data_IF_205170091014
#
_entry.id   IF_205170091014
#
_cell.length_a   1.000
_cell.length_b   1.000
_cell.length_c   1.000
_cell.angle_alpha   90.00
_cell.angle_beta   90.00
_cell.angle_gamma   90.00
#
_symmetry.space_group_name_H-M   'P 1'
#
loop_
_entity.id
_entity.type
_entity.pdbx_description
1 polymer ?
#
# COMPACT_ATOMS: atom_id res chain seq x y z
N UNK A 1 8.51 -15.55 -9.59
CA UNK A 1 8.59 -14.32 -9.89
C UNK A 1 6.86 -13.68 -9.57
N UNK A 2 6.22 -12.87 -8.51
CA UNK A 2 5.23 -13.10 -8.48
C UNK A 2 3.78 -13.19 -8.92
N UNK A 3 4.09 -12.30 -10.70
CA UNK A 3 3.13 -12.13 -11.38
C UNK A 3 2.87 -13.51 -12.46
N UNK A 4 3.65 -14.30 -12.21
CA UNK A 4 3.93 -15.75 -13.14
C UNK A 4 2.65 -16.41 -13.21
N UNK A 5 1.52 -15.90 -12.47
CA UNK A 5 0.36 -16.98 -11.97
C UNK A 5 -1.08 -16.13 -12.44
N UNK A 6 -1.04 -14.99 -12.90
CA UNK A 6 -1.78 -14.26 -13.09
C UNK A 6 -2.54 -14.81 -14.61
N UNK A 7 -3.71 -15.07 -14.14
CA UNK A 7 -4.60 -15.41 -15.37
C UNK A 7 -5.41 -14.39 -15.96
N UNK A 8 -5.52 -14.46 -17.32
CA UNK A 8 -5.92 -13.48 -18.49
C UNK A 8 -7.09 -12.75 -18.12
N UNK A 9 -7.79 -12.90 -17.03
CA UNK A 9 -8.86 -12.08 -15.95
C UNK A 9 -8.33 -11.36 -15.20
N UNK A 10 -6.82 -12.07 -14.27
CA UNK A 10 -6.64 -11.50 -13.25
C UNK A 10 -5.92 -10.05 -13.67
N UNK A 11 -5.36 -10.53 -15.09
CA UNK A 11 -4.54 -9.02 -15.82
C UNK A 11 -5.52 -7.60 -16.42
N UNK A 12 -6.70 -8.60 -17.03
CA UNK A 12 -7.44 -7.10 -16.91
C UNK A 12 -7.73 -6.57 -15.79
N UNK A 13 -8.35 -7.34 -14.42
CA UNK A 13 -8.52 -6.42 -13.26
C UNK A 13 -7.48 -5.40 -13.02
N UNK A 14 -6.40 -5.99 -12.92
CA UNK A 14 -5.31 -5.33 -12.62
C UNK A 14 -5.24 -3.99 -13.18
N UNK A 15 -5.16 -4.46 -15.01
CA UNK A 15 -5.23 -2.87 -15.46
C UNK A 15 -6.40 -1.83 -15.16
N UNK A 16 -7.74 -2.41 -15.69
CA UNK A 16 -8.64 -1.66 -14.34
C UNK A 16 -8.31 -1.05 -13.39
N UNK A 17 -7.89 -1.48 -12.42
CA UNK A 17 -7.53 -1.26 -10.83
C UNK A 17 -6.49 0.12 -11.25
N UNK A 18 -5.36 -0.35 -11.90
CA UNK A 18 -4.53 0.96 -11.95
C UNK A 18 -4.85 2.27 -12.34
N UNK A 19 -5.48 1.73 -13.76
CA UNK A 19 -6.67 3.12 -14.31
C UNK A 19 -7.18 3.67 -12.93
N UNK A 20 -7.74 3.09 -12.35
CA UNK A 20 -8.51 3.57 -11.35
C UNK A 20 -7.72 4.28 -9.62
N UNK A 21 -6.93 3.52 -9.76
CA UNK A 21 -5.72 4.13 -8.76
C UNK A 21 -5.28 5.62 -9.39
N UNK A 22 -5.04 5.71 -10.67
CA UNK A 22 -4.84 6.79 -11.14
C UNK A 22 -5.75 7.79 -11.13
N UNK A 23 -6.93 7.23 -11.25
CA UNK A 23 -7.91 8.32 -11.30
C UNK A 23 -8.32 8.87 -9.98
N UNK A 24 -7.83 8.06 -8.79
CA UNK A 24 -8.53 8.70 -7.82
C UNK A 24 -7.39 9.78 -7.12
N UNK A 25 -5.99 9.03 -7.88
CA UNK A 25 -4.83 9.89 -6.96
C UNK A 25 -5.28 11.41 -8.22
N UNK A 26 -6.32 11.89 -9.14
CA UNK A 26 -5.96 12.79 -9.90
C UNK A 26 -7.53 13.74 -9.16
N UNK A 27 -8.42 12.89 -8.26
CA UNK A 27 -9.41 13.75 -7.52
C UNK A 27 -9.02 14.92 -7.04
N UNK A 28 -8.35 14.70 -6.01
CA UNK A 28 -7.89 15.68 -4.80
C UNK A 28 -7.28 16.84 -5.53
N UNK A 29 -6.26 16.67 -6.25
CA UNK A 29 -5.91 17.94 -7.53
C UNK A 29 -7.18 18.59 -8.39
N UNK A 30 -8.01 18.20 -9.06
CA UNK A 30 -9.09 18.87 -9.55
C UNK A 30 -9.94 19.70 -8.66
N UNK A 31 -10.63 18.63 -7.48
CA UNK A 31 -10.97 19.20 -6.11
C UNK A 31 -10.38 20.83 -6.05
N UNK A 32 -8.85 20.52 -5.99
CA UNK A 32 -8.39 22.00 -5.85
C UNK A 32 -8.18 22.96 -6.74
N UNK A 33 -8.44 22.67 -7.58
CA UNK A 33 -8.51 23.21 -9.02
C UNK A 33 -9.82 24.25 -8.94
N UNK A 34 -10.69 23.31 -8.94
CA UNK A 34 -12.32 23.82 -8.92
C UNK A 34 -12.51 24.85 -8.28
N UNK A 35 -12.27 24.77 -6.47
CA UNK A 35 -12.18 25.44 -5.92
C UNK A 35 -11.30 26.60 -5.81
N UNK A 36 -10.02 26.76 -6.57
CA UNK A 36 -9.25 27.92 -6.42
C UNK A 36 -9.76 28.47 -7.53
N UNK A 37 -10.72 28.02 -8.26
CA UNK A 37 -11.79 28.87 -9.72
C UNK A 37 -12.93 29.43 -9.22
N UNK A 38 -13.27 29.09 -7.87
CA UNK A 38 -14.43 29.33 -7.04
C UNK A 38 -13.90 30.52 -6.17
N UNK A 39 -12.96 30.77 -5.40
CA UNK A 39 -12.46 31.37 -4.37
C UNK A 39 -11.49 32.54 -5.58
N UNK A 40 -11.72 32.50 -6.87
CA UNK A 40 -10.98 33.63 -7.74
C UNK A 40 -12.35 34.52 -8.01
N UNK A 41 -13.14 33.70 -8.44
CA UNK A 41 -14.76 34.61 -8.69
C UNK A 41 -15.03 34.89 -7.78
N UNK A 42 -14.73 34.73 -6.52
CA UNK A 42 -15.49 35.60 -4.99
C UNK A 42 -14.78 36.45 -5.27
N UNK A 43 -13.20 36.38 -5.12
CA UNK A 43 -12.51 38.17 -4.89
C UNK A 43 -12.45 38.94 -6.17
N UNK A 44 -13.10 38.22 -7.69
CA UNK A 44 -13.38 39.61 -8.65
C UNK A 44 -14.34 39.75 -8.69
N UNK A 45 -15.20 39.44 -8.25
CA UNK A 45 -16.60 40.57 -8.25
C UNK A 45 -16.94 40.90 -7.11
N UNK A 46 -17.95 41.85 -7.44
CA UNK A 46 -18.53 42.48 -6.08
C UNK A 46 -19.69 41.95 -5.42
N UNK A 47 -19.75 41.78 -4.32
CA UNK A 47 -21.29 40.78 -3.75
C UNK A 47 -22.41 41.61 -4.02
N UNK A 48 -23.14 40.77 -4.87
CA UNK A 48 -24.87 41.33 -5.29
C UNK A 48 -25.01 41.22 -7.05
N UNK A 49 -24.06 40.79 -7.72
CA UNK A 49 -24.37 40.73 -9.30
C UNK A 49 -24.68 39.35 -9.72
N UNK A 50 -26.06 39.23 -10.66
CA UNK A 50 -26.48 38.55 -10.99
C UNK A 50 -25.78 37.49 -11.31
N UNK A 51 -24.39 37.81 -12.58
CA UNK A 51 -23.16 36.84 -12.88
C UNK A 51 -22.62 35.82 -11.39
N UNK A 52 -22.28 37.22 -11.00
CA UNK A 52 -21.56 35.85 -9.72
C UNK A 52 -22.31 34.69 -9.14
N UNK A 53 -23.65 35.15 -9.71
CA UNK A 53 -24.58 33.56 -8.96
C UNK A 53 -24.27 32.48 -9.55
N UNK A 54 -24.44 32.74 -11.19
CA UNK A 54 -24.21 32.07 -12.07
C UNK A 54 -23.09 31.53 -12.83
N UNK A 55 -22.19 32.10 -11.79
CA UNK A 55 -20.53 31.43 -11.65
C UNK A 55 -20.67 30.44 -10.94
N UNK A 56 -20.75 30.56 -9.14
CA UNK A 56 -20.95 29.82 -8.43
C UNK A 56 -22.15 28.57 -9.21
N UNK A 57 -22.97 29.17 -9.17
CA UNK A 57 -23.90 27.68 -9.78
C UNK A 57 -23.27 26.74 -10.67
N UNK A 58 -22.14 27.40 -11.52
CA UNK A 58 -21.41 26.58 -12.53
C UNK A 58 -20.15 25.90 -12.16
N UNK A 59 -19.79 26.46 -11.25
CA UNK A 59 -18.80 25.37 -10.47
C UNK A 59 -19.29 24.78 -9.15
N UNK A 60 -20.03 24.71 -8.81
CA UNK A 60 -20.54 24.02 -8.12
C UNK A 60 -21.94 22.73 -8.73
N UNK A 61 -22.07 22.85 -9.41
CA UNK A 61 -22.25 21.97 -10.59
C UNK A 61 -21.08 20.84 -11.31
N UNK A 62 -20.39 22.00 -11.43
CA UNK A 62 -18.55 20.82 -11.89
C UNK A 62 -18.08 20.11 -10.55
N UNK A 63 -18.31 20.08 -9.44
CA UNK A 63 -18.05 19.55 -7.83
C UNK A 63 -19.17 18.52 -7.83
N UNK A 64 -20.30 18.43 -8.23
CA UNK A 64 -21.10 17.60 -8.16
C UNK A 64 -20.81 16.59 -9.12
N UNK A 65 -20.65 16.77 -10.79
CA UNK A 65 -20.13 16.12 -11.59
C UNK A 65 -18.73 15.44 -11.49
N UNK A 66 -17.31 16.41 -10.52
CA UNK A 66 -16.68 15.67 -10.35
C UNK A 66 -16.49 14.57 -9.12
N UNK A 67 -17.75 14.92 -8.21
CA UNK A 67 -18.11 14.01 -7.22
C UNK A 67 -18.55 12.40 -7.80
N UNK A 68 -19.46 12.83 -8.50
CA UNK A 68 -20.14 11.36 -9.40
C UNK A 68 -19.07 10.71 -9.63
N UNK A 69 -17.78 11.17 -10.35
CA UNK A 69 -17.40 10.47 -11.47
C UNK A 69 -16.23 9.89 -10.27
N UNK A 70 -16.08 10.47 -9.00
CA UNK A 70 -15.03 10.16 -7.85
C UNK A 70 -15.52 8.71 -7.26
N UNK A 71 -16.78 8.46 -6.99
CA UNK A 71 -17.38 7.64 -6.95
C UNK A 71 -17.65 6.82 -7.39
N UNK A 72 -17.53 6.52 -8.46
CA UNK A 72 -17.32 5.32 -9.58
C UNK A 72 -15.73 5.64 -9.92
N UNK A 73 -14.89 5.46 -9.59
CA UNK A 73 -13.74 5.48 -10.16
C UNK A 73 -13.17 4.94 -8.49
N UNK A 74 -12.96 5.36 -7.80
CA UNK A 74 -12.94 4.94 -6.20
C UNK A 74 -13.78 3.34 -5.98
N UNK A 75 -15.14 3.31 -6.40
CA UNK A 75 -15.73 2.18 -5.99
C UNK A 75 -14.93 0.88 -7.24
N UNK A 76 -14.61 1.28 -8.50
CA UNK A 76 -14.09 0.40 -9.34
C UNK A 76 -12.61 0.13 -9.13
N UNK A 77 -12.00 0.82 -8.79
CA UNK A 77 -10.60 0.54 -7.77
C UNK A 77 -10.67 -0.26 -6.81
N UNK A 78 -11.45 0.12 -5.75
CA UNK A 78 -11.28 -1.11 -4.90
C UNK A 78 -11.91 -2.05 -4.98
N UNK A 79 -13.28 -2.43 -5.72
CA UNK A 79 -13.29 -3.88 -6.57
C UNK A 79 -12.18 -4.19 -7.04
N UNK A 80 -11.64 -3.90 -8.02
CA UNK A 80 -10.50 -4.66 -8.80
C UNK A 80 -9.47 -4.66 -8.26
N UNK A 81 -8.97 -4.23 -7.09
CA UNK A 81 -8.06 -4.70 -6.30
C UNK A 81 -8.29 -5.48 -5.13
N UNK A 82 -9.26 -5.27 -4.55
CA UNK A 82 -9.85 -6.10 -3.69
C UNK A 82 -10.01 -7.67 -4.24
N UNK A 83 -10.74 -7.76 -5.34
CA UNK A 83 -11.09 -8.91 -6.09
C UNK A 83 -9.72 -9.89 -6.81
N UNK A 84 -9.01 -8.71 -7.18
CA UNK A 84 -7.70 -9.71 -7.76
C UNK A 84 -6.76 -9.85 -6.59
N UNK A 85 -6.58 -9.40 -5.22
CA UNK A 85 -6.08 -10.07 -4.13
C UNK A 85 -6.72 -11.16 -3.65
N UNK A 86 -7.96 -11.14 -3.25
CA UNK A 86 -8.49 -12.52 -3.13
C UNK A 86 -8.04 -14.09 -4.23
N UNK A 87 -8.71 -13.43 -5.11
CA UNK A 87 -8.43 -14.54 -6.55
C UNK A 87 -6.67 -15.16 -6.61
N UNK A 88 -6.03 -14.05 -6.07
CA UNK A 88 -4.31 -14.16 -5.85
C UNK A 88 -4.16 -15.45 -5.12
N UNK A 89 -4.48 -14.69 -3.74
CA UNK A 89 -4.64 -15.69 -2.54
C UNK A 89 -5.06 -16.64 -2.49
N UNK A 90 -6.58 -17.08 -3.23
CA UNK A 90 -6.94 -18.44 -3.13
C UNK A 90 -5.96 -19.18 -3.89
N UNK A 91 -5.87 -18.70 -5.30
CA UNK A 91 -5.17 -19.51 -6.08
C UNK A 91 -3.63 -20.34 -5.16
N UNK A 92 -2.81 -18.94 -4.66
CA UNK A 92 -1.55 -19.71 -4.00
C UNK A 92 -2.03 -20.70 -3.08
N UNK A 93 -2.88 -20.73 -2.08
CA UNK A 93 -3.19 -21.56 -0.89
C UNK A 93 -3.66 -22.61 -1.45
N UNK A 94 -4.47 -23.22 -2.53
CA UNK A 94 -5.12 -23.85 -3.72
C UNK A 94 -3.63 -24.57 -4.17
N UNK A 95 -2.61 -23.75 -4.83
CA UNK A 95 -1.74 -24.71 -5.51
C UNK A 95 -0.58 -25.26 -4.43
N UNK A 96 -0.70 -24.21 -3.63
CA UNK A 96 0.38 -24.82 -2.56
C UNK A 96 0.14 -26.18 -1.63
N UNK A 97 -1.30 -26.44 -1.19
CA UNK A 97 -1.99 -27.64 -0.63
C UNK A 97 -2.18 -28.74 -1.56
N UNK A 98 -2.17 -28.06 -3.12
CA UNK A 98 -2.24 -29.74 -4.18
C UNK A 98 -0.46 -29.88 -4.29
N UNK A 99 0.39 -29.29 -3.61
CA UNK A 99 1.93 -29.53 -3.66
C UNK A 99 2.24 -30.12 -2.69
N UNK A 100 2.04 -29.85 -1.65
CA UNK A 100 1.88 -30.85 -0.08
C UNK A 100 1.47 -31.97 -0.43
N UNK A 101 0.43 -32.08 -1.05
CA UNK A 101 -0.36 -33.48 -1.27
C UNK A 101 0.33 -34.46 -2.25
N UNK A 102 0.93 -33.72 -2.66
CA UNK A 102 1.87 -34.36 -4.23
C UNK A 102 3.17 -34.96 -3.38
N UNK A 103 3.06 -34.93 -2.21
CA UNK A 103 4.98 -34.99 -1.62
C UNK A 103 4.73 -36.18 -0.87
N UNK A 104 6.12 -36.98 -0.79
CA UNK A 104 6.54 -38.62 -0.61
C UNK A 104 6.70 -38.44 0.82
N UNK A 105 6.23 -39.49 1.46
CA UNK A 105 6.24 -39.43 2.96
C UNK A 105 7.58 -39.22 3.17
N UNK A 106 8.42 -39.34 2.70
CA UNK A 106 10.29 -39.20 3.09
C UNK A 106 10.01 -37.94 3.10
N UNK A 107 9.55 -36.72 2.42
CA UNK A 107 9.81 -35.63 2.96
C UNK A 107 9.03 -34.88 3.85
N UNK A 108 8.29 -35.86 4.66
CA UNK A 108 7.52 -34.99 6.02
C UNK A 108 8.55 -35.58 7.11
N UNK A 109 9.48 -36.65 6.89
CA UNK A 109 10.44 -37.48 7.68
C UNK A 109 12.00 -36.64 8.05
N UNK A 110 12.25 -36.18 6.62
CA UNK A 110 13.42 -35.50 6.40
C UNK A 110 13.49 -34.16 6.79
N UNK A 111 12.57 -33.33 6.53
CA UNK A 111 12.05 -31.74 6.84
C UNK A 111 11.61 -31.89 8.63
N UNK A 112 12.39 -31.15 9.49
CA UNK A 112 12.23 -31.16 11.10
C UNK A 112 11.30 -30.20 10.90
N UNK A 113 11.24 -29.18 10.01
CA UNK A 113 9.55 -28.33 10.02
C UNK A 113 8.35 -29.19 10.72
N UNK A 114 7.73 -29.09 11.20
CA UNK A 114 6.23 -29.83 10.96
C UNK A 114 5.57 -29.29 9.94
N UNK A 115 4.95 -30.49 9.70
CA UNK A 115 3.72 -29.91 8.74
C UNK A 115 2.69 -29.25 8.63
N UNK A 116 2.45 -28.87 10.15
CA UNK A 116 1.82 -27.57 10.31
C UNK A 116 2.44 -26.18 10.36
N UNK A 117 3.84 -26.16 10.53
CA UNK A 117 4.66 -24.76 10.04
C UNK A 117 4.64 -24.62 9.12
N UNK A 118 4.89 -25.59 8.29
CA UNK A 118 5.09 -25.11 6.76
C UNK A 118 3.29 -24.58 6.13
N UNK A 119 2.51 -25.62 6.63
CA UNK A 119 0.77 -25.09 6.52
C UNK A 119 0.52 -23.69 6.47
N UNK A 120 0.74 -23.74 7.90
CA UNK A 120 1.22 -21.85 8.90
C UNK A 120 1.51 -20.93 8.40
N UNK A 121 2.81 -21.36 7.69
CA UNK A 121 3.73 -20.13 7.29
C UNK A 121 3.24 -19.98 5.95
N UNK A 122 2.49 -20.69 4.97
CA UNK A 122 2.13 -20.41 3.58
C UNK A 122 0.32 -20.03 3.79
N UNK A 123 -0.29 -20.09 4.73
CA UNK A 123 -1.30 -19.03 5.37
C UNK A 123 -0.80 -17.70 5.47
N UNK A 124 -0.10 -17.52 6.35
CA UNK A 124 0.29 -16.68 6.69
C UNK A 124 0.95 -15.28 5.29
N UNK A 125 1.67 -15.87 4.84
CA UNK A 125 2.40 -15.43 3.52
C UNK A 125 1.21 -15.01 2.41
N UNK A 126 0.06 -16.05 2.27
CA UNK A 126 -1.08 -16.06 0.93
C UNK A 126 -1.47 -14.49 1.66
N UNK A 127 -2.01 -14.49 2.73
CA UNK A 127 -2.59 -13.28 3.69
C UNK A 127 -1.67 -12.08 3.34
N UNK A 128 -0.73 -12.26 4.05
CA UNK A 128 0.45 -10.72 3.41
C UNK A 128 0.34 -10.54 1.89
N UNK A 129 0.54 -11.42 1.16
CA UNK A 129 0.25 -11.31 -0.07
C UNK A 129 -1.01 -10.23 -0.25
N UNK A 130 -1.99 -11.19 -0.23
CA UNK A 130 -3.51 -10.59 -0.20
C UNK A 130 -3.03 -8.78 0.42
N UNK A 131 -3.15 -8.46 1.31
CA UNK A 131 -3.18 -7.26 2.45
C UNK A 131 -2.37 -6.44 1.00
N UNK A 132 -1.06 -6.78 0.96
CA UNK A 132 -0.24 -6.08 -0.52
C UNK A 132 -0.63 -5.51 -1.38
N UNK A 133 -1.54 -6.91 -1.99
CA UNK A 133 -1.88 -6.66 -3.43
C UNK A 133 -3.65 -5.80 -3.04
N UNK A 134 -4.40 -5.73 -2.68
CA UNK A 134 -5.68 -5.26 -1.98
C UNK A 134 -5.46 -3.89 -1.65
N UNK A 135 -4.43 -3.83 -0.70
CA UNK A 135 -4.46 -2.36 0.12
C UNK A 135 -3.42 -1.35 -0.34
N UNK A 136 -1.77 -2.37 0.06
CA UNK A 136 -0.87 -1.22 0.20
C UNK A 136 -0.76 -0.77 -1.46
N UNK A 137 -0.55 -1.90 -2.43
CA UNK A 137 -0.57 -1.36 -3.92
C UNK A 137 -1.20 -0.48 -4.39
N UNK A 138 -2.16 -0.21 -4.31
CA UNK A 138 -3.58 0.74 -5.05
C UNK A 138 -3.12 1.68 -4.09
N UNK A 139 -3.09 2.12 -2.73
CA UNK A 139 -2.45 3.58 -2.28
C UNK A 139 -1.16 3.78 -2.33
N UNK A 140 -0.37 2.70 -3.09
CA UNK A 140 0.93 3.61 -3.46
C UNK A 140 1.18 4.13 -4.57
N UNK A 141 0.12 3.81 -5.49
CA UNK A 141 -0.02 3.91 -7.05
C UNK A 141 -0.97 4.86 -7.16
N UNK A 142 -1.86 5.13 -6.03
CA UNK A 142 -2.37 6.45 -6.03
C UNK A 142 -1.74 7.74 -5.44
N UNK A 143 -1.09 7.40 -3.95
CA UNK A 143 -0.02 8.43 -3.77
C UNK A 143 0.41 9.11 -4.87
N UNK A 144 1.57 8.10 -5.69
CA UNK A 144 2.24 8.51 -6.27
C UNK A 144 1.27 9.53 -7.64
N UNK A 145 0.16 8.59 -7.97
CA UNK A 145 -0.56 9.59 -8.98
C UNK A 145 -1.02 11.14 -8.49
N UNK A 146 -1.38 11.30 -7.67
CA UNK A 146 -1.75 12.60 -6.45
C UNK A 146 0.01 13.21 -6.77
N UNK A 147 0.89 12.89 -6.59
CA UNK A 147 2.14 13.44 -6.48
C UNK A 147 2.11 14.12 -7.58
N UNK A 148 2.17 13.78 -9.01
CA UNK A 148 2.52 14.13 -10.23
C UNK A 148 1.24 15.48 -10.58
N UNK A 149 -0.02 14.68 -10.04
CA UNK A 149 -1.46 15.14 -10.94
C UNK A 149 -1.34 16.67 -9.84
N UNK A 150 -1.06 16.68 -8.59
CA UNK A 150 -0.74 17.83 -7.83
C UNK A 150 0.50 18.81 -8.41
N UNK A 151 0.87 18.51 -8.88
CA UNK A 151 1.90 19.28 -9.25
C UNK A 151 2.05 19.56 -10.77
N UNK A 152 0.97 18.91 -11.74
CA UNK A 152 0.69 19.19 -13.03
C UNK A 152 -0.48 20.52 -13.05
N UNK A 153 -1.51 20.32 -11.86
CA UNK A 153 -1.91 21.53 -11.41
C UNK A 153 -1.50 22.98 -10.62
N UNK A 154 -0.43 22.42 -10.12
CA UNK A 154 -0.11 23.88 -9.75
C UNK A 154 0.72 24.47 -10.76
N UNK A 155 1.22 23.73 -11.52
CA UNK A 155 2.07 24.61 -13.00
C UNK A 155 0.88 25.26 -13.70
N UNK A 156 -0.33 24.42 -13.95
CA UNK A 156 -1.21 25.05 -14.65
C UNK A 156 -1.85 26.32 -13.93
N UNK A 157 -1.99 26.37 -12.57
CA UNK A 157 -2.35 27.14 -12.13
C UNK A 157 -1.03 28.69 -11.52
N UNK A 158 -0.06 28.43 -10.80
CA UNK A 158 1.24 29.78 -10.81
C UNK A 158 2.12 28.90 -11.06
N UNK A 159 2.60 28.83 -12.42
CA UNK A 159 3.50 28.13 -12.60
C UNK A 159 5.22 29.00 -12.00
N UNK A 160 5.32 30.21 -11.64
CA UNK A 160 6.10 31.31 -11.04
C UNK A 160 5.85 30.71 -9.66
N UNK A 161 4.46 30.10 -8.73
CA UNK A 161 5.17 29.88 -7.01
C UNK A 161 5.55 28.46 -7.53
N UNK A 162 5.13 27.90 -7.89
CA UNK A 162 5.48 26.03 -8.34
C UNK A 162 7.27 25.85 -8.10
N UNK A 163 7.43 26.98 -9.40
CA UNK A 163 9.15 26.65 -9.82
C UNK A 163 9.80 27.20 -8.14
N UNK A 164 9.28 28.23 -7.40
CA UNK A 164 10.08 28.39 -6.38
C UNK A 164 9.59 27.83 -4.99
N UNK A 165 8.37 26.49 -4.97
CA UNK A 165 8.59 25.18 -4.18
C UNK A 165 9.08 23.75 -4.36
N UNK A 166 9.91 23.87 -5.40
CA UNK A 166 10.70 22.77 -6.15
C UNK A 166 11.80 22.30 -4.91
N UNK A 167 12.80 23.22 -5.07
CA UNK A 167 13.36 23.60 -3.86
C UNK A 167 13.24 22.88 -2.52
N UNK A 168 11.82 23.15 -1.90
CA UNK A 168 11.38 22.37 -1.21
C UNK A 168 11.45 21.28 -0.60
N UNK A 169 10.80 21.13 -1.92
CA UNK A 169 10.63 19.45 -1.94
C UNK A 169 11.90 18.28 -1.66
N UNK A 170 13.02 18.86 -2.76
CA UNK A 170 14.69 18.03 -2.68
C UNK A 170 14.82 17.99 -0.71
N UNK A 171 14.67 19.59 -0.02
CA UNK A 171 14.92 19.67 1.14
C UNK A 171 14.00 18.79 2.13
N UNK A 172 12.54 18.21 1.98
CA UNK A 172 11.91 17.32 2.50
C UNK A 172 12.23 16.08 2.07
N UNK A 173 12.33 15.53 0.94
CA UNK A 173 12.73 14.28 0.58
C UNK A 173 14.29 13.97 1.12
N UNK A 174 15.31 14.43 1.05
CA UNK A 174 16.43 14.29 1.35
C UNK A 174 16.76 13.93 3.20
N UNK A 175 15.93 14.39 4.01
CA UNK A 175 15.91 13.89 5.27
C UNK A 175 14.95 12.61 5.12
N UNK A 176 13.48 12.72 4.74
CA UNK A 176 12.34 11.66 4.45
C UNK A 176 13.30 10.62 4.28
N UNK A 177 13.64 10.08 3.04
CA UNK A 177 14.68 8.95 2.84
C UNK A 177 15.86 8.65 3.76
N UNK A 178 16.76 9.38 4.22
CA UNK A 178 17.66 9.29 5.44
C UNK A 178 16.93 8.98 6.54
N UNK A 179 15.75 9.32 6.95
CA UNK A 179 15.20 8.58 8.65
C UNK A 179 14.22 7.36 8.22
N UNK A 180 14.13 7.32 6.48
CA UNK A 180 13.68 6.03 6.47
C UNK A 180 14.42 4.75 6.53
N UNK A 181 15.49 5.34 5.78
CA UNK A 181 17.16 4.08 6.13
C UNK A 181 17.31 4.07 7.38
N UNK A 182 17.43 4.86 8.15
CA UNK A 182 17.72 4.75 9.37
C UNK A 182 16.80 3.82 10.32
N UNK A 183 15.35 4.22 10.06
CA UNK A 183 14.16 3.32 10.38
C UNK A 183 14.82 1.54 9.98
N UNK A 184 15.00 1.34 9.03
CA UNK A 184 15.22 0.08 8.19
C UNK A 184 16.36 -0.42 9.10
N UNK A 185 17.64 0.34 8.70
CA UNK A 185 18.34 -0.70 9.95
C UNK A 185 18.40 -0.61 11.19
N UNK A 186 17.77 0.51 12.10
CA UNK A 186 17.45 0.23 13.51
C UNK A 186 16.54 -1.30 13.68
N UNK A 187 15.34 -1.17 12.54
CA UNK A 187 14.18 -2.83 12.59
C UNK A 187 15.07 -4.02 12.26
N UNK A 188 16.17 -4.15 11.75
CA UNK A 188 17.26 -4.60 11.31
C UNK A 188 18.11 -5.71 12.56
N UNK A 189 18.48 -4.38 13.23
CA UNK A 189 19.43 -4.42 14.50
C UNK A 189 18.33 -5.36 15.86
N UNK A 190 17.30 -4.71 16.12
CA UNK A 190 16.44 -4.97 16.86
C UNK A 190 15.76 -6.21 16.41
N UNK A 191 16.03 -7.01 15.14
CA UNK A 191 15.38 -8.19 14.85
C UNK A 191 16.52 -9.30 14.87
N UNK A 192 18.07 -8.39 14.65
CA UNK A 192 18.88 -9.59 14.57
C UNK A 192 19.05 -9.83 16.45
N UNK A 193 18.98 -8.58 16.97
CA UNK A 193 19.18 -8.84 18.67
C UNK A 193 18.34 -9.72 19.44
N UNK A 194 16.80 -10.01 18.72
CA UNK A 194 15.81 -10.57 18.95
C UNK A 194 16.16 -12.10 18.62
N UNK A 195 16.17 -12.43 17.16
CA UNK A 195 16.76 -13.28 17.16
C UNK A 195 17.89 -14.18 17.70
N UNK A 196 19.11 -13.74 18.35
CA UNK A 196 19.93 -14.05 19.29
C UNK A 196 19.40 -14.62 20.65
N UNK A 197 18.57 -13.68 21.45
CA UNK A 197 18.33 -13.78 22.48
C UNK A 197 17.13 -14.82 22.71
N UNK A 198 16.17 -14.80 21.77
CA UNK A 198 15.29 -15.83 20.91
C UNK A 198 16.11 -17.46 20.75
N UNK A 199 16.95 -17.37 20.37
CA UNK A 199 17.97 -19.01 20.03
C UNK A 199 18.53 -19.10 21.66
N UNK A 200 19.01 -18.44 22.42
CA UNK A 200 19.53 -18.78 23.53
C UNK A 200 18.44 -18.99 24.43
N UNK A 201 16.88 -18.71 24.53
CA UNK A 201 15.90 -19.22 25.24
C UNK A 201 15.58 -20.20 24.98
N UNK A 202 15.13 -20.41 23.23
CA UNK A 202 14.79 -21.80 22.63
C UNK A 202 15.92 -22.84 23.02
N UNK A 203 17.06 -22.77 23.26
CA UNK A 203 18.44 -23.94 23.84
C UNK A 203 18.27 -24.52 25.24
N UNK A 204 17.67 -23.25 26.49
CA UNK A 204 17.37 -23.01 27.52
C UNK A 204 16.35 -24.08 27.53
N UNK A 205 15.06 -23.34 27.11
CA UNK A 205 13.88 -24.44 26.93
C UNK A 205 14.10 -25.62 26.52
N UNK A 206 15.04 -26.24 25.33
CA UNK A 206 15.10 -27.45 24.82
C UNK A 206 15.99 -28.36 25.81
N UNK A 207 16.67 -27.56 26.38
CA UNK A 207 17.32 -28.63 27.11
C UNK A 207 17.30 -28.56 28.98
N UNK A 208 15.98 -28.00 29.37
CA UNK A 208 15.41 -27.91 30.62
C UNK A 208 15.95 -28.78 31.92
N UNK A 209 16.08 -29.89 31.26
CA UNK A 209 16.58 -31.15 32.34
C UNK A 209 18.03 -31.40 32.49
N UNK A 210 18.75 -30.55 31.31
CA UNK A 210 20.20 -30.53 31.66
C UNK A 210 20.28 -28.72 32.44
N UNK A 211 19.69 -27.72 31.95
CA UNK A 211 19.83 -26.70 33.01
C UNK A 211 19.18 -26.78 34.08
N UNK A 212 18.42 -27.79 34.48
CA UNK A 212 18.44 -27.82 35.95
C UNK A 212 18.98 -28.90 36.77
N UNK A 213 19.35 -29.78 36.15
CA UNK A 213 20.57 -31.08 36.29
C UNK A 213 21.90 -30.55 37.22
N UNK A 214 22.28 -29.28 36.55
CA UNK A 214 23.27 -29.01 36.33
C UNK A 214 23.40 -27.12 37.30
N UNK A 215 21.99 -26.74 38.00
CA UNK A 215 21.93 -25.89 38.69
C UNK A 215 22.34 -24.04 37.98
N UNK A 216 22.12 -24.36 36.57
CA UNK A 216 22.51 -23.17 35.88
C UNK A 216 21.59 -22.30 35.41
N UNK A 217 20.58 -22.23 35.66
CA UNK A 217 19.10 -21.53 35.81
C UNK A 217 19.53 -19.96 35.71
N UNK A 218 20.36 -19.30 36.60
CA UNK A 218 20.82 -18.08 36.77
C UNK A 218 22.15 -17.64 36.00
N UNK A 219 22.95 -18.65 34.81
CA UNK A 219 23.81 -18.43 33.88
C UNK A 219 23.00 -18.41 32.46
N UNK A 220 22.19 -19.12 32.17
CA UNK A 220 21.30 -19.15 30.70
C UNK A 220 20.77 -17.52 30.89
#
# INVERSE_FOLDING_TARGET
SIFMHADGVDWILMGLGLIGSVGDGCIAPTVFFITGLLLNDIGGSSFGDETFMQAILKNARALLYVACAAWVICFTEAYCWTRTGERQASKMRQRYLRAVLRQDVGYFDLNVSSTSDVITSVSTDSLLIQDVLSEKLPNFLMKVSTFFASYIVGFIMLWRLTIVSLPFIVLLLIPGLMYGRVLINVSRKIREGYNEAGSIAEQAISLVRTVYAFGTERKM
#
